data_IF_252252185715
#
_entry.id   IF_252252185715
#
_cell.length_a   1.000
_cell.length_b   1.000
_cell.length_c   1.000
_cell.angle_alpha   90.00
_cell.angle_beta   90.00
_cell.angle_gamma   90.00
#
_symmetry.space_group_name_H-M   'P 1'
#
loop_
_entity.id
_entity.type
_entity.pdbx_description
1 polymer ?
#
# COMPACT_ATOMS: atom_id res chain seq x y z
N UNK A 1 -17.14 4.33 5.46
CA UNK A 1 -17.61 5.06 4.39
C UNK A 1 -18.96 4.84 3.09
N UNK A 2 -19.67 6.15 3.71
CA UNK A 2 -21.41 5.59 2.96
C UNK A 2 -21.84 6.72 1.97
N UNK A 3 -22.54 6.58 1.11
CA UNK A 3 -22.96 5.59 0.27
C UNK A 3 -21.44 4.94 -0.63
N UNK A 4 -21.59 3.87 -0.40
CA UNK A 4 -20.41 3.07 -1.59
C UNK A 4 -20.11 3.42 -3.27
N UNK A 5 -19.31 4.42 -3.33
CA UNK A 5 -19.06 5.61 -4.04
C UNK A 5 -17.66 6.10 -4.05
N UNK A 6 -17.10 7.11 -5.21
CA UNK A 6 -16.44 8.03 -5.40
C UNK A 6 -17.10 9.19 -6.27
N UNK A 7 -16.21 10.63 -5.69
CA UNK A 7 -16.78 11.72 -6.05
C UNK A 7 -15.38 12.22 -7.13
N UNK A 8 -15.82 12.73 -8.40
CA UNK A 8 -14.82 13.80 -9.09
C UNK A 8 -15.56 15.47 -8.93
N UNK A 9 -14.33 15.85 -8.81
CA UNK A 9 -14.72 17.39 -8.24
C UNK A 9 -13.83 18.11 -9.23
N UNK A 10 -14.12 19.59 -9.06
CA UNK A 10 -13.37 20.79 -9.51
C UNK A 10 -12.19 20.87 -8.35
N UNK A 11 -10.97 20.88 -9.27
CA UNK A 11 -9.78 20.90 -7.62
C UNK A 11 -9.69 22.26 -7.26
N UNK A 12 -10.38 23.38 -7.54
CA UNK A 12 -10.32 24.96 -7.22
C UNK A 12 -11.44 25.30 -6.25
N UNK A 13 -12.80 24.51 -6.97
CA UNK A 13 -13.76 25.04 -5.98
C UNK A 13 -14.65 23.96 -5.64
N UNK A 14 -14.30 22.48 -5.53
CA UNK A 14 -14.76 21.26 -4.88
C UNK A 14 -16.26 20.73 -5.70
N UNK A 15 -16.76 21.96 -6.51
CA UNK A 15 -17.68 21.41 -7.36
C UNK A 15 -17.59 19.83 -7.84
N UNK A 16 -18.80 19.59 -7.62
CA UNK A 16 -19.22 17.80 -8.08
C UNK A 16 -19.51 17.51 -9.58
N UNK A 17 -18.73 17.15 -10.42
CA UNK A 17 -18.43 17.02 -11.80
C UNK A 17 -18.86 15.57 -12.14
N UNK A 18 -18.74 14.24 -11.16
CA UNK A 18 -19.11 13.42 -11.54
C UNK A 18 -18.98 12.19 -10.42
N UNK A 19 -20.61 11.49 -10.12
CA UNK A 19 -20.40 10.53 -8.49
C UNK A 19 -20.63 9.13 -9.74
N UNK A 20 -19.66 8.40 -9.29
CA UNK A 20 -19.49 7.03 -9.30
C UNK A 20 -19.74 5.89 -8.19
N UNK A 21 -20.92 5.04 -8.19
CA UNK A 21 -21.19 3.91 -7.72
C UNK A 21 -20.02 3.02 -7.81
N UNK A 22 -19.60 2.28 -6.32
CA UNK A 22 -19.12 1.34 -6.52
C UNK A 22 -19.26 0.04 -5.97
N UNK A 23 -20.88 -0.30 -5.90
CA UNK A 23 -21.51 -1.51 -5.91
C UNK A 23 -21.17 -2.38 -7.25
N UNK A 24 -20.96 -3.20 -7.36
CA UNK A 24 -20.82 -4.54 -7.98
C UNK A 24 -20.69 -5.49 -7.99
N UNK A 25 -19.58 -6.46 -8.65
CA UNK A 25 -19.68 -7.80 -8.28
C UNK A 25 -18.10 -7.91 -7.73
N UNK A 26 -17.57 -9.47 -6.75
CA UNK A 26 -16.59 -9.46 -6.21
C UNK A 26 -15.90 -9.97 -7.17
N UNK A 27 -14.34 -9.80 -7.29
CA UNK A 27 -13.17 -10.31 -8.32
C UNK A 27 -13.36 -12.13 -8.42
N UNK A 28 -13.31 -12.59 -7.30
CA UNK A 28 -13.00 -14.16 -7.05
C UNK A 28 -14.49 -14.87 -7.66
N UNK A 29 -15.59 -14.46 -6.65
CA UNK A 29 -16.86 -15.47 -6.70
C UNK A 29 -17.90 -14.82 -7.83
N UNK A 30 -17.62 -13.35 -7.96
CA UNK A 30 -18.30 -13.06 -8.72
C UNK A 30 -19.85 -12.82 -8.50
N UNK A 31 -19.78 -12.68 -6.97
CA UNK A 31 -21.29 -13.11 -6.23
C UNK A 31 -21.50 -10.73 -6.22
N UNK A 32 -22.20 -10.16 -6.11
CA UNK A 32 -23.34 -9.29 -6.04
C UNK A 32 -22.80 -8.72 -4.60
N UNK A 33 -22.32 -7.82 -4.50
CA UNK A 33 -21.82 -7.02 -2.82
C UNK A 33 -22.58 -5.91 -2.94
N UNK A 34 -23.29 -5.44 -2.41
CA UNK A 34 -23.97 -4.13 -2.07
C UNK A 34 -23.60 -3.05 -1.43
N UNK A 35 -22.43 -3.20 -0.43
CA UNK A 35 -21.54 -1.91 0.20
C UNK A 35 -19.80 -2.15 0.04
N UNK A 36 -19.56 -2.16 -1.26
CA UNK A 36 -17.63 -2.43 -1.63
C UNK A 36 -17.60 -0.57 -1.50
N UNK A 37 -16.73 -0.41 -0.45
CA UNK A 37 -16.19 0.55 0.06
C UNK A 37 -15.29 1.33 -0.32
N UNK A 38 -14.97 2.65 -0.83
CA UNK A 38 -13.42 2.88 -1.55
C UNK A 38 -12.41 3.28 -0.07
N UNK A 39 -11.78 2.73 -0.49
CA UNK A 39 -10.52 2.65 0.63
C UNK A 39 -9.61 3.73 0.26
N UNK A 40 -8.20 3.85 -0.03
CA UNK A 40 -7.42 4.67 -0.27
C UNK A 40 -7.61 4.68 -2.22
N UNK A 41 -7.62 6.10 -2.58
CA UNK A 41 -7.28 6.99 -3.30
C UNK A 41 -5.96 7.54 -3.78
N UNK A 42 -4.80 7.23 -4.58
CA UNK A 42 -3.77 8.07 -5.32
C UNK A 42 -3.96 8.30 -6.68
N UNK A 43 -3.22 9.34 -6.93
CA UNK A 43 -3.04 9.97 -8.37
C UNK A 43 -1.99 9.05 -9.29
N UNK A 44 -1.99 8.43 -10.39
CA UNK A 44 -1.23 7.93 -11.02
C UNK A 44 -0.27 8.99 -11.98
N UNK A 45 1.10 8.94 -11.40
CA UNK A 45 2.36 9.79 -12.05
C UNK A 45 2.50 9.23 -13.98
N UNK A 46 1.62 8.45 -14.46
CA UNK A 46 1.80 7.89 -15.66
C UNK A 46 0.88 8.34 -16.67
N UNK A 47 -0.42 8.46 -15.77
CA UNK A 47 -1.51 8.90 -16.72
C UNK A 47 -1.98 9.65 -16.25
N UNK A 48 -3.26 10.46 -16.72
CA UNK A 48 -4.21 11.14 -16.15
C UNK A 48 -5.22 10.20 -15.50
N UNK A 49 -4.77 9.82 -14.68
CA UNK A 49 -5.66 8.80 -13.76
C UNK A 49 -5.60 8.78 -12.43
N UNK A 50 -6.91 8.62 -11.48
CA UNK A 50 -7.04 8.16 -10.20
C UNK A 50 -7.19 6.51 -10.26
N UNK A 51 -6.19 6.35 -8.92
CA UNK A 51 -6.52 4.98 -8.74
C UNK A 51 -7.35 4.52 -7.62
N UNK A 52 -8.39 3.85 -7.70
CA UNK A 52 -9.32 3.73 -6.42
C UNK A 52 -9.66 2.21 -6.04
N UNK A 53 -9.12 2.37 -5.01
CA UNK A 53 -9.09 1.01 -4.23
C UNK A 53 -10.77 0.50 -3.88
N UNK A 54 -11.34 -0.03 -4.13
CA UNK A 54 -12.64 -1.10 -3.81
C UNK A 54 -12.88 -2.66 -3.30
N UNK A 55 -13.00 -1.96 -1.67
CA UNK A 55 -12.25 -3.09 -0.69
C UNK A 55 -12.56 -3.91 -1.13
N UNK A 56 -13.71 -4.29 -0.31
CA UNK A 56 -15.23 -5.80 -0.54
C UNK A 56 -14.86 -6.79 -1.85
N UNK A 57 -15.27 -6.32 -3.45
CA UNK A 57 -15.06 -6.60 -4.19
C UNK A 57 -13.49 -6.62 -4.87
N UNK A 58 -12.45 -6.49 -3.89
CA UNK A 58 -11.04 -6.62 -4.64
C UNK A 58 -10.72 -6.01 -5.74
N UNK A 59 -11.10 -4.90 -6.44
CA UNK A 59 -11.00 -3.76 -7.82
C UNK A 59 -10.11 -3.01 -7.37
N UNK A 60 -9.18 -2.54 -8.40
CA UNK A 60 -8.59 -1.46 -8.59
C UNK A 60 -9.02 -0.64 -9.38
N UNK A 61 -9.43 0.22 -9.43
CA UNK A 61 -9.84 1.06 -10.83
C UNK A 61 -9.16 2.19 -11.07
N UNK A 62 -8.58 2.20 -12.30
CA UNK A 62 -7.76 3.26 -13.01
C UNK A 62 -8.91 4.18 -14.15
N UNK A 63 -9.00 5.47 -12.76
CA UNK A 63 -9.81 6.12 -13.35
C UNK A 63 -9.80 7.67 -13.87
N UNK A 64 -9.46 7.51 -15.75
CA UNK A 64 -8.91 8.63 -16.63
C UNK A 64 -10.03 9.43 -16.35
N UNK A 65 -9.57 10.88 -16.27
CA UNK A 65 -9.88 12.03 -16.04
C UNK A 65 -10.39 12.74 -17.04
N UNK A 66 -8.92 12.75 -18.14
CA UNK A 66 -9.20 13.59 -19.55
C UNK A 66 -10.91 13.82 -20.15
N UNK A 67 -11.59 13.19 -19.68
CA UNK A 67 -13.24 13.24 -20.23
C UNK A 67 -13.30 12.61 -19.49
N UNK A 68 -14.42 13.56 -18.42
CA UNK A 68 -15.33 12.91 -17.08
C UNK A 68 -16.78 13.16 -18.19
N UNK A 69 -17.50 13.38 -19.40
CA UNK A 69 -18.37 12.95 -19.63
C UNK A 69 -18.21 11.53 -20.43
N UNK A 70 -17.58 10.80 -21.00
CA UNK A 70 -17.06 9.59 -21.89
C UNK A 70 -16.05 9.13 -20.70
N UNK A 71 -16.46 8.65 -19.35
CA UNK A 71 -15.42 8.33 -18.57
C UNK A 71 -15.01 7.00 -19.00
N UNK A 72 -13.47 6.83 -18.81
CA UNK A 72 -12.78 5.57 -19.36
C UNK A 72 -12.63 5.02 -17.74
N UNK A 73 -12.75 3.73 -17.69
CA UNK A 73 -12.56 3.18 -16.76
C UNK A 73 -11.99 1.77 -16.67
N UNK A 74 -10.88 1.31 -16.35
CA UNK A 74 -10.10 0.13 -16.10
C UNK A 74 -10.16 -0.87 -15.08
N UNK A 75 -11.08 -1.82 -14.46
CA UNK A 75 -11.29 -1.97 -13.29
C UNK A 75 -10.44 -3.15 -13.42
N UNK A 76 -9.64 -3.97 -12.39
CA UNK A 76 -8.52 -4.73 -12.69
C UNK A 76 -8.97 -5.01 -11.11
N UNK A 77 -9.28 -6.75 -11.32
CA UNK A 77 -9.12 -7.30 -10.49
C UNK A 77 -7.61 -8.01 -9.79
N UNK A 78 -8.00 -7.56 -8.21
CA UNK A 78 -7.15 -7.90 -7.84
C UNK A 78 -7.22 -8.79 -6.52
N UNK A 79 -7.39 -8.48 -5.11
CA UNK A 79 -7.46 -9.23 -4.25
C UNK A 79 -8.55 -8.72 -3.43
N UNK A 80 -9.50 -8.84 -2.53
CA UNK A 80 -10.53 -8.66 -1.75
C UNK A 80 -9.71 -8.04 -0.53
N UNK A 81 -10.40 -7.02 0.00
CA UNK A 81 -10.12 -6.23 1.10
C UNK A 81 -9.07 -5.64 1.07
N UNK A 82 -8.56 -4.94 -0.20
CA UNK A 82 -7.73 -3.82 -0.48
C UNK A 82 -7.69 -2.30 0.63
N UNK A 83 -7.35 -2.35 1.28
CA UNK A 83 -7.06 -1.03 2.22
C UNK A 83 -6.03 0.05 1.72
N UNK A 84 -4.70 0.20 2.19
CA UNK A 84 -3.85 1.25 1.92
C UNK A 84 -2.64 0.84 1.18
N UNK A 85 -1.98 1.83 0.95
CA UNK A 85 -0.43 1.18 -0.61
C UNK A 85 -0.44 2.68 -1.07
N UNK A 86 0.93 2.70 -1.49
CA UNK A 86 1.66 3.28 -1.89
C UNK A 86 2.59 3.08 -3.22
N UNK A 87 3.10 3.86 -4.13
CA UNK A 87 3.87 3.96 -5.34
C UNK A 87 5.32 3.21 -4.73
N UNK A 88 5.85 2.52 -5.61
CA UNK A 88 7.75 2.42 -5.57
C UNK A 88 8.23 3.81 -6.10
N UNK A 89 9.42 3.74 -5.48
CA UNK A 89 10.33 4.77 -5.90
C UNK A 89 9.84 5.56 -7.39
N UNK A 90 9.68 5.00 -8.49
CA UNK A 90 9.98 5.36 -9.44
C UNK A 90 8.01 6.01 -9.61
N UNK A 91 7.57 5.83 -8.74
CA UNK A 91 6.01 6.68 -8.70
C UNK A 91 5.01 5.59 -10.03
N UNK A 92 5.93 4.10 -10.77
CA UNK A 92 4.81 3.64 -11.54
C UNK A 92 4.11 2.84 -11.04
N UNK A 93 4.55 1.71 -10.11
CA UNK A 93 4.02 0.63 -9.65
C UNK A 93 3.06 1.25 -7.69
N UNK A 94 1.81 0.60 -8.53
CA UNK A 94 1.32 0.81 -6.95
C UNK A 94 0.87 -0.19 -6.09
N UNK A 95 1.83 -0.34 -5.14
CA UNK A 95 1.92 -1.72 -4.22
C UNK A 95 0.70 -1.26 -2.79
N UNK A 96 -0.66 -2.27 -2.84
CA UNK A 96 -1.81 -1.88 -2.02
C UNK A 96 -2.02 -3.47 -1.32
N UNK A 97 -1.94 -2.82 -0.02
CA UNK A 97 -2.77 -4.20 0.82
C UNK A 97 -3.69 -4.44 0.99
N UNK A 98 -4.29 -6.07 0.48
CA UNK A 98 -5.19 -6.65 1.22
C UNK A 98 -5.32 -7.01 1.87
N UNK A 99 -5.47 -6.23 3.03
CA UNK A 99 -4.64 -6.40 4.97
C UNK A 99 -5.37 -7.90 4.94
N UNK A 100 -6.65 -8.47 4.43
CA UNK A 100 -7.50 -9.34 5.56
C UNK A 100 -7.28 -10.64 4.84
N UNK A 101 -6.17 -10.48 4.46
CA UNK A 101 -5.83 -11.88 3.03
C UNK A 101 -4.09 -12.13 3.37
N UNK A 102 -3.46 -10.99 4.01
CA UNK A 102 -2.33 -11.14 4.29
C UNK A 102 -1.15 -11.20 2.85
N UNK A 103 -2.20 -10.04 1.70
CA UNK A 103 -1.44 -9.97 0.13
C UNK A 103 -0.97 -8.52 0.05
N UNK A 104 -0.49 -8.18 -0.62
CA UNK A 104 0.25 -7.30 -1.41
C UNK A 104 -0.39 -7.03 -2.97
N UNK A 105 -1.24 -6.72 -3.62
CA UNK A 105 -0.89 -6.50 -4.80
C UNK A 105 -0.57 -5.32 -5.37
N UNK A 106 0.21 -5.86 -6.80
CA UNK A 106 1.27 -5.03 -7.54
C UNK A 106 0.39 -4.48 -8.81
N UNK A 107 0.30 -2.82 -8.99
CA UNK A 107 -0.70 -2.65 -10.21
C UNK A 107 0.14 -1.82 -11.32
N UNK A 108 0.78 -1.98 -12.20
CA UNK A 108 1.69 -1.12 -13.19
C UNK A 108 0.77 -0.19 -13.76
N UNK A 109 0.83 1.06 -13.00
CA UNK A 109 -0.18 2.23 -13.44
C UNK A 109 0.20 3.00 -14.86
N UNK A 110 1.30 2.58 -15.80
CA UNK A 110 1.64 2.65 -16.90
C UNK A 110 0.98 1.91 -18.09
N UNK A 111 0.81 0.38 -17.31
CA UNK A 111 -0.08 -0.27 -18.18
C UNK A 111 -0.99 -0.58 -17.65
N UNK A 112 -1.54 -0.16 -16.61
CA UNK A 112 -2.83 -0.57 -16.42
C UNK A 112 -3.28 -1.91 -16.14
N UNK A 113 -2.30 -2.71 -15.14
CA UNK A 113 -2.34 -3.89 -14.64
C UNK A 113 -1.94 -4.46 -13.82
N UNK A 114 -2.63 -5.37 -13.32
CA UNK A 114 -1.60 -6.36 -12.04
C UNK A 114 -0.90 -7.00 -12.38
N UNK A 115 0.41 -6.89 -11.81
CA UNK A 115 1.76 -7.34 -12.11
C UNK A 115 1.83 -8.61 -11.05
N UNK A 116 1.46 -8.76 -9.67
CA UNK A 116 1.94 -9.63 -8.84
C UNK A 116 1.05 -9.71 -7.88
N UNK A 117 0.46 -10.76 -6.74
CA UNK A 117 0.19 -11.09 -5.33
C UNK A 117 1.09 -11.31 -4.62
N UNK A 118 1.75 -10.97 -3.77
CA UNK A 118 2.52 -11.41 -2.64
C UNK A 118 1.82 -11.53 -1.39
N UNK A 119 2.19 -12.87 -1.23
CA UNK A 119 1.96 -13.02 0.23
C UNK A 119 2.92 -12.28 1.38
N UNK A 120 3.11 -11.46 2.51
CA UNK A 120 3.27 -11.25 3.23
C UNK A 120 3.32 -11.62 5.07
N UNK A 121 3.29 -10.96 6.06
CA UNK A 121 3.02 -11.56 6.77
C UNK A 121 1.66 -11.19 7.32
N UNK A 122 1.18 -11.16 8.61
CA UNK A 122 -0.36 -11.15 9.15
C UNK A 122 -0.93 -9.58 9.01
N UNK A 123 -2.04 -9.45 8.15
CA UNK A 123 -2.24 -8.20 7.79
C UNK A 123 -1.57 -7.36 7.53
N UNK A 124 -0.99 -7.25 6.54
CA UNK A 124 -0.13 -6.21 6.36
C UNK A 124 -0.52 -4.53 6.42
N UNK A 125 0.08 -3.34 6.98
CA UNK A 125 -0.42 -2.11 7.51
C UNK A 125 0.61 -0.50 6.56
N UNK A 126 0.31 -0.43 5.47
CA UNK A 126 1.92 0.26 4.90
C UNK A 126 1.49 1.51 5.24
N UNK A 127 0.26 1.81 5.46
CA UNK A 127 0.41 3.52 4.74
C UNK A 127 0.11 3.14 3.55
N UNK A 128 1.57 4.52 3.30
CA UNK A 128 2.11 4.55 1.72
C UNK A 128 3.26 3.74 1.92
N UNK A 129 3.75 2.66 2.72
CA UNK A 129 4.56 2.07 2.95
C UNK A 129 6.27 2.91 2.77
N UNK A 130 7.51 2.42 2.57
CA UNK A 130 8.52 3.03 2.59
C UNK A 130 9.42 2.48 1.72
N UNK A 131 9.81 3.26 1.03
CA UNK A 131 10.85 2.94 -0.09
C UNK A 131 12.35 3.84 -0.04
N UNK A 132 12.82 2.71 -0.10
CA UNK A 132 14.56 2.76 0.31
C UNK A 132 15.48 1.92 -0.90
N UNK A 133 17.02 2.03 -0.73
CA UNK A 133 17.67 1.07 -1.80
C UNK A 133 18.24 0.31 -0.65
N UNK A 134 18.02 -1.50 -0.88
CA UNK A 134 18.33 -1.92 0.27
C UNK A 134 20.02 -2.23 -0.63
N UNK A 135 21.07 -2.91 0.50
CA UNK A 135 22.57 -2.80 -0.01
C UNK A 135 22.61 -4.06 -0.58
N UNK A 136 21.77 -5.06 -0.81
CA UNK A 136 21.90 -6.04 -1.31
C UNK A 136 21.23 -6.55 -2.82
N UNK A 137 19.26 -6.27 -2.48
CA UNK A 137 18.76 -6.68 -3.46
C UNK A 137 18.27 -5.45 -4.18
N UNK A 138 18.84 -4.11 -4.15
CA UNK A 138 18.44 -3.01 -4.81
C UNK A 138 17.05 -2.19 -4.41
N UNK A 139 16.70 -1.07 -4.82
CA UNK A 139 15.08 -0.58 -4.34
C UNK A 139 13.95 -1.87 -4.25
N UNK A 140 13.77 -1.67 -2.93
CA UNK A 140 12.62 -2.20 -2.30
C UNK A 140 11.73 -1.07 -1.67
N UNK A 141 10.76 -1.76 -1.56
CA UNK A 141 9.23 -1.15 -0.50
C UNK A 141 9.10 -2.22 0.33
N UNK A 142 8.26 -1.22 1.10
CA UNK A 142 8.41 -2.36 2.83
C UNK A 142 6.91 -1.92 3.46
N UNK A 143 6.80 -2.83 4.22
CA UNK A 143 5.53 -2.80 4.83
C UNK A 143 5.56 -3.45 6.29
N UNK A 144 5.29 -2.62 7.49
CA UNK A 144 4.77 -3.50 8.37
C UNK A 144 3.72 -4.06 8.83
N UNK A 145 3.15 -4.78 9.82
CA UNK A 145 2.13 -5.76 9.86
C UNK A 145 1.43 -5.12 11.00
N UNK A 146 0.01 -5.20 11.08
CA UNK A 146 -1.35 -5.06 12.23
C UNK A 146 -1.01 -6.34 13.05
N UNK A 147 -1.17 -7.39 12.46
CA UNK A 147 -1.21 -8.96 13.17
C UNK A 147 0.24 -9.59 13.63
N UNK A 148 0.85 -9.33 13.34
CA UNK A 148 2.24 -9.87 14.12
C UNK A 148 3.64 -8.51 13.83
N UNK A 149 4.59 -8.67 14.38
CA UNK A 149 5.97 -7.89 14.33
C UNK A 149 6.63 -7.84 13.00
N UNK A 150 6.18 -8.79 11.98
CA UNK A 150 6.96 -9.02 10.59
C UNK A 150 6.81 -7.44 10.06
N UNK A 151 8.37 -6.76 9.46
CA UNK A 151 8.32 -6.30 8.74
C UNK A 151 8.88 -7.05 7.40
N UNK A 152 7.88 -6.82 6.18
CA UNK A 152 8.30 -7.21 4.53
C UNK A 152 8.82 -6.37 3.63
N UNK A 153 10.05 -6.66 3.28
CA UNK A 153 10.64 -5.79 1.69
C UNK A 153 10.05 -6.36 0.95
N UNK A 154 9.47 -5.75 -0.15
CA UNK A 154 8.97 -6.23 -1.30
C UNK A 154 10.44 -5.53 -2.44
N UNK A 155 10.93 -6.59 -3.65
CA UNK A 155 12.12 -5.74 -4.42
C UNK A 155 11.16 -5.05 -5.81
N UNK A 156 11.54 -4.19 -6.02
CA UNK A 156 10.44 -2.96 -7.44
C UNK A 156 11.32 -3.06 -8.81
N UNK A 157 12.39 -3.34 -8.65
CA UNK A 157 13.02 -3.14 -9.98
C UNK A 157 13.13 -4.51 -10.95
N UNK A 158 11.50 -4.18 -11.77
CA UNK A 158 11.57 -5.51 -13.07
C UNK A 158 12.60 -5.38 -13.95
N UNK A 159 13.18 -4.00 -13.76
CA UNK A 159 14.39 -4.44 -15.28
C UNK A 159 15.89 -3.92 -14.84
N UNK A 160 16.21 -3.92 -13.36
CA UNK A 160 17.53 -4.08 -13.09
C UNK A 160 18.07 -5.29 -12.31
N UNK A 161 17.07 -5.76 -11.76
CA UNK A 161 16.90 -6.62 -10.56
C UNK A 161 15.92 -7.30 -10.37
N UNK A 162 15.69 -8.32 -12.00
CA UNK A 162 14.67 -8.94 -12.14
C UNK A 162 14.45 -10.30 -11.60
N UNK A 163 15.60 -10.43 -10.70
CA UNK A 163 15.19 -12.00 -9.76
C UNK A 163 14.44 -11.71 -8.28
N UNK A 164 14.42 -10.63 -8.32
CA UNK A 164 14.25 -10.16 -6.79
C UNK A 164 12.55 -9.13 -6.88
N UNK A 165 12.10 -8.76 -8.31
CA UNK A 165 10.99 -7.74 -8.97
C UNK A 165 10.34 -8.66 -8.11
N UNK A 166 9.07 -7.63 -7.28
CA UNK A 166 7.94 -8.70 -6.83
C UNK A 166 7.84 -9.64 -6.05
N UNK A 167 9.08 -9.74 -5.64
CA UNK A 167 8.85 -11.04 -4.43
C UNK A 167 9.02 -9.96 -3.25
N UNK A 168 8.87 -10.75 -1.54
CA UNK A 168 9.67 -10.28 -0.46
C UNK A 168 11.29 -11.33 -0.62
N UNK A 169 12.04 -10.07 -0.57
CA UNK A 169 13.42 -10.05 -0.77
C UNK A 169 14.21 -9.92 0.82
N UNK A 170 13.64 -9.77 1.49
CA UNK A 170 13.68 -10.02 3.29
C UNK A 170 12.77 -9.59 3.87
N UNK A 171 12.54 -10.28 5.07
CA UNK A 171 11.99 -9.92 6.35
C UNK A 171 12.36 -9.73 7.60
N UNK A 172 11.76 -8.68 8.62
CA UNK A 172 12.84 -8.48 9.19
C UNK A 172 11.70 -8.49 10.57
N UNK A 173 11.57 -8.11 11.89
CA UNK A 173 11.00 -8.39 13.35
C UNK A 173 11.50 -6.83 13.88
N UNK A 174 10.22 -6.22 14.04
CA UNK A 174 9.80 -5.58 14.81
C UNK A 174 9.97 -5.11 16.18
N UNK A 175 9.02 -4.25 17.02
CA UNK A 175 8.82 -4.48 18.55
C UNK A 175 7.85 -5.84 18.77
N UNK A 176 6.72 -5.93 18.09
CA UNK A 176 6.08 -6.79 17.89
C UNK A 176 4.61 -6.42 17.06
N UNK A 177 3.52 -7.27 17.08
CA UNK A 177 2.33 -6.51 16.15
C UNK A 177 1.73 -4.91 16.72
N UNK A 178 0.55 -4.48 15.82
CA UNK A 178 -0.02 -3.50 16.56
C UNK A 178 0.32 -2.41 15.23
N UNK A 179 1.62 -2.89 14.29
CA UNK A 179 1.79 -1.51 13.46
C UNK A 179 1.00 -0.56 12.56
N UNK A 180 0.98 0.56 12.74
CA UNK A 180 0.12 1.19 11.32
C UNK A 180 0.56 1.95 10.68
N UNK A 181 2.08 2.45 10.73
CA UNK A 181 2.86 2.91 9.78
C UNK A 181 4.94 3.13 9.92
N UNK A 182 5.18 2.59 8.17
CA UNK A 182 6.26 2.20 8.20
C UNK A 182 7.20 3.75 7.40
N UNK A 183 7.89 3.98 7.68
CA UNK A 183 8.49 5.44 7.25
C UNK A 183 10.23 5.57 7.32
N UNK A 184 10.44 6.02 6.26
CA UNK A 184 11.89 6.52 5.42
C UNK A 184 11.58 7.80 4.75
N UNK A 185 13.23 8.31 4.02
CA UNK A 185 13.34 9.13 3.35
C UNK A 185 14.63 9.29 2.23
N UNK A 186 14.30 9.75 1.46
CA UNK A 186 16.11 9.61 0.36
C UNK A 186 17.05 10.11 0.59
N UNK A 187 17.18 10.90 2.07
CA UNK A 187 18.39 11.49 2.50
C UNK A 187 18.36 10.87 3.61
N UNK A 188 17.69 10.25 4.75
CA UNK A 188 17.51 9.37 5.76
C UNK A 188 18.78 7.69 6.00
N UNK A 189 18.86 7.42 6.60
CA UNK A 189 19.46 5.70 6.55
C UNK A 189 18.93 5.04 7.32
N UNK A 190 17.57 5.91 8.10
CA UNK A 190 17.13 5.48 9.60
C UNK A 190 15.63 4.90 8.73
N UNK A 191 14.91 3.31 8.99
CA UNK A 191 13.59 2.66 8.38
C UNK A 191 12.72 2.76 9.64
N UNK A 192 11.73 3.99 10.22
CA UNK A 192 11.01 3.48 11.29
C UNK A 192 9.61 3.14 11.33
N UNK A 193 9.50 2.45 12.25
CA UNK A 193 7.87 1.45 12.81
C UNK A 193 7.83 1.69 13.87
N UNK A 194 6.26 1.80 13.99
CA UNK A 194 5.55 2.61 14.93
C UNK A 194 4.66 0.88 15.75
N UNK A 195 4.22 1.07 16.55
CA UNK A 195 3.67 0.13 17.26
C UNK A 195 2.22 0.50 17.84
N UNK A 196 1.39 1.20 17.49
CA UNK A 196 0.30 1.97 18.52
C UNK A 196 -0.70 1.24 18.86
N UNK A 197 -0.98 -0.01 18.60
CA UNK A 197 -1.71 -0.89 18.67
C UNK A 197 -1.11 -2.07 19.10
N UNK A 198 -0.16 -1.66 19.97
CA UNK A 198 0.62 -3.07 20.87
C UNK A 198 0.13 -2.75 21.78
N UNK A 199 -0.76 -4.57 22.55
CA UNK A 199 -1.30 -3.79 24.16
C UNK A 199 0.06 -3.65 25.14
N UNK A 200 1.46 -3.60 24.90
CA UNK A 200 1.64 -3.41 25.85
C UNK A 200 2.20 -1.91 25.67
N UNK A 201 1.77 -0.96 26.99
CA UNK A 201 2.14 0.23 26.99
C UNK A 201 3.31 0.59 26.11
N UNK A 202 4.60 0.30 26.95
CA UNK A 202 6.06 0.36 26.61
C UNK A 202 6.27 0.72 24.83
N UNK A 203 5.53 -0.65 24.17
CA UNK A 203 5.56 -1.23 22.73
C UNK A 203 4.89 0.13 21.77
N UNK A 204 3.68 0.34 22.73
CA UNK A 204 2.89 0.86 21.50
C UNK A 204 3.24 2.60 22.42
N UNK A 205 3.87 3.24 22.99
CA UNK A 205 4.24 4.49 23.01
C UNK A 205 5.92 4.51 22.88
N UNK A 206 6.58 3.83 21.83
CA UNK A 206 7.91 3.97 21.26
C UNK A 206 8.37 3.54 19.66
N UNK A 207 8.99 3.53 19.19
CA UNK A 207 9.23 3.29 17.57
C UNK A 207 10.47 2.31 17.94
N UNK A 208 10.51 1.29 16.57
CA UNK A 208 11.54 0.67 16.31
C UNK A 208 12.25 1.74 15.08
N UNK A 209 13.86 1.61 15.38
CA UNK A 209 14.78 2.36 13.83
C UNK A 209 15.62 1.23 13.71
N UNK A 210 15.75 0.77 12.42
CA UNK A 210 16.65 0.28 12.03
C UNK A 210 17.41 1.04 10.69
N UNK A 211 19.23 0.84 10.90
CA UNK A 211 20.09 1.27 9.87
C UNK A 211 19.94 0.47 8.37
N UNK A 212 19.21 1.06 7.53
CA UNK A 212 18.83 0.63 6.28
C UNK A 212 20.09 -0.02 5.32
N UNK A 213 21.56 0.44 6.16
CA UNK A 213 22.86 -0.12 5.64
C UNK A 213 22.98 -1.27 6.22
N UNK A 214 22.85 -1.56 7.14
CA UNK A 214 22.75 -2.77 8.15
C UNK A 214 21.48 -3.51 9.00
N UNK A 215 20.44 -3.77 8.19
CA UNK A 215 19.54 -4.30 8.85
C UNK A 215 19.51 -5.86 9.45
N UNK A 216 20.64 -6.16 9.36
CA UNK A 216 20.58 -7.68 10.41
C UNK A 216 21.60 -7.22 11.15
N UNK A 217 21.59 -5.81 12.04
CA UNK A 217 22.45 -5.62 13.30
C UNK A 217 20.72 -5.12 14.23
N UNK A 218 19.52 -5.41 13.71
CA UNK A 218 18.26 -5.32 14.46
C UNK A 218 17.61 -3.73 14.28
N UNK A 219 17.47 -2.76 15.47
CA UNK A 219 16.52 -2.07 15.55
C UNK A 219 17.10 -1.32 17.10
N UNK A 220 16.72 -0.07 17.23
CA UNK A 220 17.25 0.87 18.16
C UNK A 220 16.36 1.55 18.50
N UNK A 221 15.63 1.84 19.59
CA UNK A 221 14.29 2.04 20.46
C UNK A 221 14.13 3.24 21.01
N UNK A 222 13.24 4.00 20.16
CA UNK A 222 13.08 5.88 20.44
C UNK A 222 11.66 5.62 21.43
N UNK A 223 12.10 5.80 23.12
CA UNK A 223 10.96 6.03 23.78
C UNK A 223 9.96 7.07 23.67
N UNK A 224 9.54 7.56 22.81
CA UNK A 224 8.78 8.21 22.22
C UNK A 224 7.56 8.93 23.83
N UNK A 225 7.19 7.83 24.11
CA UNK A 225 6.35 8.42 25.44
C UNK A 225 6.32 8.89 26.83
N UNK A 226 8.24 9.00 26.91
CA UNK A 226 9.35 9.44 27.78
C UNK A 226 9.31 10.88 27.77
N UNK A 227 9.45 11.28 25.95
CA UNK A 227 9.80 12.48 26.03
C UNK A 227 9.50 14.03 26.24
#
# INVERSE_FOLDING_TARGET
YWPPQYVIMEGDSLKPLKVVSTRGMTYDTQEYHPEPRVASIVASHYGPEFVVNIKETGHILMVNYEDIQNLKVTAIEAERFLHDGGFDSTGRYFLVAANARDTVAVVDTKDNKLVALIKTGVKPHPGRGANFVHPTYGPVWATSHLGDETIALIGTDPEKHKDHAWKVVQTLEGQGGGSLFIKTHPHSKNLYVDTPLNPEAEIASSVAVFDINNLDAGYEVLPIGEW
#
